data_IF_847082287726
#
_entry.id   IF_847082287726
#
_cell.length_a   1.000
_cell.length_b   1.000
_cell.length_c   1.000
_cell.angle_alpha   90.00
_cell.angle_beta   90.00
_cell.angle_gamma   90.00
#
_symmetry.space_group_name_H-M   'P 1'
#
loop_
_entity.id
_entity.type
_entity.pdbx_description
1 polymer ?
#
# COMPACT_ATOMS: atom_id res chain seq x y z
N UNK A 1 11.01 -12.17 13.71
CA UNK A 1 11.90 -11.38 12.93
C UNK A 1 10.06 -10.34 12.68
N UNK A 2 10.50 -8.89 12.13
CA UNK A 2 9.66 -8.21 12.20
C UNK A 2 9.39 -7.79 10.58
N UNK A 3 8.44 -8.08 9.93
CA UNK A 3 8.20 -8.22 8.44
C UNK A 3 7.23 -6.60 8.29
N UNK A 4 8.26 -5.54 6.93
CA UNK A 4 7.28 -4.53 6.60
C UNK A 4 6.53 -4.88 5.75
N UNK A 5 5.11 -4.38 5.85
CA UNK A 5 4.12 -4.11 4.32
C UNK A 5 3.59 -2.35 3.94
N UNK A 6 3.67 -2.31 3.18
CA UNK A 6 3.01 -1.57 2.52
C UNK A 6 1.39 -1.80 1.81
N UNK A 7 0.55 -1.42 2.11
CA UNK A 7 -1.13 -1.05 1.20
C UNK A 7 -1.33 -0.10 0.85
N UNK A 8 -2.19 -0.45 -0.12
CA UNK A 8 -2.48 1.09 -1.08
C UNK A 8 -4.14 0.00 -2.16
N UNK A 9 -4.90 1.25 -1.65
CA UNK A 9 -6.56 0.78 -1.86
C UNK A 9 -6.58 1.52 -3.53
N UNK A 10 -6.78 1.08 -4.76
CA UNK A 10 -7.20 1.64 -6.04
C UNK A 10 -7.30 0.97 -7.03
N UNK A 11 -7.77 1.20 -7.88
CA UNK A 11 -8.45 0.30 -9.18
C UNK A 11 -6.92 -0.43 -9.94
N UNK A 12 -7.00 -1.69 -10.41
CA UNK A 12 -6.40 -2.44 -10.81
C UNK A 12 -6.52 -3.73 -11.89
N UNK A 13 -5.65 -3.38 -13.12
CA UNK A 13 -6.25 -4.54 -13.87
C UNK A 13 -5.48 -5.67 -13.44
N UNK A 14 -6.27 -7.00 -13.53
CA UNK A 14 -6.45 -8.30 -13.20
C UNK A 14 -6.35 -9.68 -14.95
N UNK A 15 -5.06 -10.00 -15.38
CA UNK A 15 -5.13 -10.51 -16.55
C UNK A 15 -5.05 -11.87 -15.77
N UNK A 16 -5.72 -12.70 -16.67
CA UNK A 16 -4.93 -14.07 -17.11
C UNK A 16 -3.93 -14.57 -17.93
N UNK A 17 -2.71 -15.28 -17.69
CA UNK A 17 -2.01 -15.35 -18.88
C UNK A 17 -1.71 -17.13 -18.98
N UNK A 18 -1.73 -17.49 -19.77
CA UNK A 18 -1.30 -18.73 -19.88
C UNK A 18 -2.15 -19.52 -20.74
N UNK A 19 -1.98 -21.17 -21.04
CA UNK A 19 -2.58 -22.09 -21.38
C UNK A 19 -3.58 -22.59 -20.48
N UNK A 20 -4.91 -23.62 -21.03
CA UNK A 20 -5.58 -24.02 -20.05
C UNK A 20 -5.03 -24.70 -19.16
N UNK A 21 -3.90 -25.36 -19.33
CA UNK A 21 -3.41 -26.02 -17.91
C UNK A 21 -2.59 -25.28 -17.17
N UNK A 22 -1.89 -24.06 -17.17
CA UNK A 22 -0.82 -23.20 -16.58
C UNK A 22 -1.51 -21.49 -16.97
N UNK A 23 -2.90 -21.59 -16.64
CA UNK A 23 -3.05 -19.89 -16.10
C UNK A 23 -2.43 -19.27 -14.83
N UNK A 24 -1.65 -17.90 -15.12
CA UNK A 24 -1.20 -17.55 -14.19
C UNK A 24 -1.74 -16.25 -14.30
N UNK A 25 -2.66 -15.76 -12.88
CA UNK A 25 -2.98 -14.45 -12.63
C UNK A 25 -2.09 -13.37 -12.50
N UNK A 26 -1.85 -12.12 -13.22
CA UNK A 26 -1.11 -11.18 -13.28
C UNK A 26 -1.91 -9.90 -12.40
N UNK A 27 -1.17 -8.92 -11.06
CA UNK A 27 -1.96 -7.78 -11.10
C UNK A 27 -1.12 -6.78 -12.29
N UNK A 28 -1.64 -5.62 -12.82
CA UNK A 28 -0.97 -4.55 -13.43
C UNK A 28 -1.53 -3.42 -12.82
N UNK A 29 -1.07 -2.73 -12.88
CA UNK A 29 -1.12 -1.15 -12.52
C UNK A 29 -0.14 -0.47 -11.25
N UNK A 30 -0.59 0.94 -11.49
CA UNK A 30 0.54 1.38 -10.82
C UNK A 30 0.08 1.67 -9.27
N UNK A 31 -1.10 1.09 -8.85
CA UNK A 31 -1.69 0.99 -7.46
C UNK A 31 -0.57 -0.38 -7.02
N UNK A 32 -0.32 -0.83 -7.32
CA UNK A 32 0.46 -2.16 -7.08
C UNK A 32 1.96 -2.00 -6.90
N UNK A 33 2.62 -1.20 -7.86
CA UNK A 33 3.94 -0.83 -7.72
C UNK A 33 3.74 0.27 -6.29
N UNK A 34 2.58 1.06 -6.08
CA UNK A 34 2.91 2.03 -4.62
C UNK A 34 2.74 1.32 -3.85
N UNK A 35 1.83 -0.16 -3.56
CA UNK A 35 1.98 -1.04 -2.29
C UNK A 35 3.48 -1.22 -1.94
N UNK A 36 4.24 -1.81 -2.97
CA UNK A 36 5.37 -2.50 -3.42
C UNK A 36 6.09 -1.28 -2.69
N UNK A 37 5.81 0.19 -3.16
CA UNK A 37 7.07 1.53 -2.71
C UNK A 37 7.17 1.36 -1.23
N UNK A 38 5.38 1.39 -0.92
CA UNK A 38 5.23 1.57 0.68
C UNK A 38 6.15 0.92 1.55
N UNK A 39 5.99 -0.71 1.66
CA UNK A 39 6.83 -1.53 2.02
C UNK A 39 8.58 -1.28 2.35
N UNK A 40 8.87 -0.84 0.74
CA UNK A 40 10.86 -0.09 1.18
C UNK A 40 10.77 1.22 1.59
N UNK A 41 9.15 1.72 1.70
CA UNK A 41 9.71 3.30 2.19
C UNK A 41 9.50 3.01 4.22
N UNK A 42 8.66 1.87 4.66
CA UNK A 42 8.82 1.91 5.59
C UNK A 42 9.99 2.22 6.71
N UNK A 43 11.48 1.61 5.60
CA UNK A 43 13.04 1.74 6.49
C UNK A 43 13.00 3.26 6.80
N UNK A 44 12.93 4.48 5.70
CA UNK A 44 12.99 5.58 5.84
C UNK A 44 11.94 6.14 6.78
N UNK A 45 11.01 6.14 7.42
CA UNK A 45 9.80 6.32 8.00
C UNK A 45 9.96 5.56 9.25
N UNK A 46 10.91 4.63 9.24
CA UNK A 46 11.13 4.54 10.72
C UNK A 46 9.63 3.18 11.30
N UNK A 47 8.90 2.79 10.39
CA UNK A 47 7.49 2.48 10.32
C UNK A 47 7.54 0.62 10.33
N UNK A 48 6.63 0.02 10.78
CA UNK A 48 6.51 -0.83 9.90
C UNK A 48 5.32 -1.41 9.02
N UNK A 49 4.66 -0.44 9.20
CA UNK A 49 3.55 -0.61 8.17
C UNK A 49 3.02 1.16 7.69
N UNK A 50 2.99 1.26 6.49
CA UNK A 50 2.75 2.36 5.93
C UNK A 50 1.40 2.34 4.50
N UNK A 51 0.89 3.03 4.69
CA UNK A 51 -0.50 3.02 4.19
C UNK A 51 -1.00 4.00 3.78
N UNK A 52 -1.65 4.38 1.97
CA UNK A 52 -1.86 5.56 1.38
C UNK A 52 -3.23 5.92 2.17
N UNK A 53 -4.14 7.10 2.27
CA UNK A 53 -5.14 7.53 2.75
C UNK A 53 -6.25 7.00 2.23
N UNK A 54 -5.46 6.67 0.59
CA UNK A 54 -6.81 5.59 -0.19
C UNK A 54 -7.37 4.80 1.16
N UNK A 55 -6.35 3.44 1.49
CA UNK A 55 -6.41 2.73 2.27
C UNK A 55 -7.58 3.35 3.57
N UNK A 56 -6.62 3.91 4.18
CA UNK A 56 -7.28 4.28 5.23
C UNK A 56 -9.48 4.87 5.06
N UNK A 57 -9.26 5.29 4.15
CA UNK A 57 -10.35 5.49 3.64
C UNK A 57 -11.51 4.58 3.06
N UNK A 58 -10.96 3.42 2.60
CA UNK A 58 -11.63 2.57 2.40
C UNK A 58 -11.56 1.55 3.46
N UNK A 59 -11.20 1.62 4.45
CA UNK A 59 -11.25 1.18 5.99
C UNK A 59 -12.71 1.72 6.68
N UNK A 60 -12.89 2.53 6.26
CA UNK A 60 -14.40 3.66 7.00
C UNK A 60 -13.90 3.25 8.71
N UNK A 61 -14.87 2.65 9.46
CA UNK A 61 -14.80 2.56 10.69
C UNK A 61 -14.08 1.66 11.31
N UNK A 62 -13.46 0.61 10.45
CA UNK A 62 -12.97 -0.24 11.25
C UNK A 62 -11.51 0.23 11.15
N UNK A 63 -11.28 1.89 11.21
CA UNK A 63 -9.86 2.68 11.56
C UNK A 63 -10.20 3.19 12.90
N UNK A 64 -11.56 3.12 13.40
CA UNK A 64 -12.17 3.84 14.63
C UNK A 64 -11.16 3.67 16.12
N UNK A 65 -10.32 4.01 16.78
CA UNK A 65 -9.40 3.32 17.68
C UNK A 65 -8.24 2.50 17.35
N UNK A 66 -7.82 3.10 16.10
CA UNK A 66 -6.62 2.50 15.33
C UNK A 66 -5.64 3.99 15.34
N UNK A 67 -4.34 3.59 15.33
CA UNK A 67 -3.25 4.86 16.28
C UNK A 67 -2.76 5.17 14.74
N UNK A 68 -3.50 5.61 13.97
CA UNK A 68 -3.26 6.14 12.73
C UNK A 68 -2.57 7.36 12.21
N UNK A 69 -1.07 7.05 11.74
CA UNK A 69 -0.46 8.81 12.51
C UNK A 69 0.13 9.10 10.71
N UNK A 70 -0.36 10.43 10.33
CA UNK A 70 0.27 10.97 8.89
C UNK A 70 1.82 11.13 9.12
N UNK A 71 2.19 10.40 8.13
CA UNK A 71 3.63 10.65 7.86
C UNK A 71 4.59 11.33 6.44
N UNK A 72 3.73 12.22 6.10
CA UNK A 72 3.38 13.22 4.80
C UNK A 72 3.39 12.57 3.24
N UNK A 73 4.11 12.96 2.30
CA UNK A 73 3.42 12.33 1.04
C UNK A 73 4.75 11.89 0.28
N UNK A 74 4.46 10.72 -0.48
CA UNK A 74 5.28 10.30 -1.06
C UNK A 74 5.24 10.07 -2.69
N UNK A 75 5.80 11.06 -3.17
CA UNK A 75 6.23 11.05 -4.93
C UNK A 75 6.46 9.54 -5.56
N UNK A 76 5.47 8.26 -6.36
CA UNK A 76 5.83 7.64 -6.87
C UNK A 76 5.71 7.45 -8.10
N UNK A 77 6.95 6.92 -8.77
CA UNK A 77 6.97 6.95 -10.11
C UNK A 77 5.69 6.32 -11.00
N UNK A 78 5.15 7.18 -11.81
CA UNK A 78 3.69 7.19 -12.38
C UNK A 78 2.75 8.16 -11.99
N UNK A 79 2.90 8.61 -10.97
CA UNK A 79 1.74 9.42 -10.40
C UNK A 79 2.54 10.72 -10.25
N UNK A 80 1.82 11.89 -10.83
CA UNK A 80 2.00 13.27 -11.20
C UNK A 80 1.92 13.90 -9.70
N UNK A 81 0.91 13.68 -8.88
CA UNK A 81 0.19 13.71 -7.63
C UNK A 81 1.09 13.40 -6.50
N UNK A 82 1.53 13.59 -5.96
CA UNK A 82 2.33 13.15 -4.07
C UNK A 82 1.10 12.18 -3.46
N UNK A 83 1.56 11.33 -2.99
CA UNK A 83 0.51 10.57 -2.17
C UNK A 83 0.57 10.82 -0.78
N UNK A 84 0.00 10.93 -0.30
CA UNK A 84 -0.30 10.91 1.38
C UNK A 84 -0.32 9.52 1.85
N UNK A 85 0.69 9.02 3.05
CA UNK A 85 1.06 8.07 3.30
C UNK A 85 0.80 8.48 4.94
N UNK A 86 0.54 7.02 5.84
CA UNK A 86 -0.02 6.73 7.16
C UNK A 86 0.70 6.07 7.68
N UNK A 87 1.07 6.02 8.82
CA UNK A 87 1.86 4.96 9.30
C UNK A 87 0.78 4.37 11.14
N UNK A 88 0.51 2.80 11.03
CA UNK A 88 0.07 2.96 12.27
C UNK A 88 1.36 2.18 13.26
N UNK A 89 1.16 2.66 14.51
CA UNK A 89 2.35 2.59 15.85
C UNK A 89 2.26 0.52 15.45
N UNK A 90 3.32 0.31 15.88
CA UNK A 90 3.29 -1.01 16.72
C UNK A 90 2.30 -1.13 17.93
N UNK A 91 1.63 -1.50 18.50
CA UNK A 91 1.45 -2.25 19.79
C UNK A 91 3.23 -2.46 20.32
N UNK A 92 3.41 -1.78 21.46
CA UNK A 92 4.52 -1.76 22.17
C UNK A 92 4.27 -3.05 23.43
#
# INVERSE_FOLDING_TARGET
MKTRCGINTGEIIVGAIGAENHLTFTVHGDNVNIAARLEQLNKQYGSYILATKETHRACGDLCEGSDWTPCGDVIVRGRAAPTPVLSIASPS
#
